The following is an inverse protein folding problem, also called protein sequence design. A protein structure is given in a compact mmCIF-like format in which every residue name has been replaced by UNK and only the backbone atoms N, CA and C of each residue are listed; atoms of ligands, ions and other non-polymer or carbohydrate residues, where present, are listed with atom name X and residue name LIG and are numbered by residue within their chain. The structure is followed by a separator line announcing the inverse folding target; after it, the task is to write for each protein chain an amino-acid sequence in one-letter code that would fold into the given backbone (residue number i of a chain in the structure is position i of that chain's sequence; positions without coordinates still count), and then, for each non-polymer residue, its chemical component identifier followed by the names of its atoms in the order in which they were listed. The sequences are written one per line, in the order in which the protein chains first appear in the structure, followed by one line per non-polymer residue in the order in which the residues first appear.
data_IF_762157013384
#
_entry.id   IF_762157013384
#
_cell.length_a   1.000
_cell.length_b   1.000
_cell.length_c   1.000
_cell.angle_alpha   90.00
_cell.angle_beta   90.00
_cell.angle_gamma   90.00
#
_symmetry.space_group_name_H-M   'P 1'
#
loop_
_entity.id
_entity.type
_entity.pdbx_description
1 polymer ?
#
# COMPACT_ATOMS: atom_id res chain seq x y z
N UNK A 1 3.80 6.82 -21.77
CA UNK A 1 5.00 6.97 -20.56
C UNK A 1 3.45 7.10 -19.19
N UNK A 2 4.02 6.04 -18.18
CA UNK A 2 3.75 5.88 -17.38
C UNK A 2 3.44 6.44 -15.50
N UNK A 3 3.10 7.24 -15.13
CA UNK A 3 3.08 7.60 -13.94
C UNK A 3 2.47 7.31 -12.59
N UNK A 4 1.45 6.40 -13.05
CA UNK A 4 1.04 5.84 -11.78
C UNK A 4 2.22 4.74 -10.92
N UNK A 5 2.88 4.63 -9.93
CA UNK A 5 3.16 3.82 -8.85
C UNK A 5 2.47 2.45 -8.03
N UNK A 6 1.78 3.47 -6.91
CA UNK A 6 1.16 2.68 -6.19
C UNK A 6 -0.33 2.72 -6.56
N UNK A 7 -1.12 2.69 -8.01
CA UNK A 7 -2.86 2.46 -7.72
C UNK A 7 -3.38 3.26 -7.09
N UNK A 8 -2.95 4.91 -7.04
CA UNK A 8 -3.44 5.96 -7.05
C UNK A 8 -4.82 5.84 -7.13
N UNK A 9 -5.92 5.14 -7.69
CA UNK A 9 -7.21 5.23 -8.00
C UNK A 9 -7.82 4.30 -7.61
N UNK A 10 -6.99 3.17 -6.91
CA UNK A 10 -7.50 2.17 -6.54
C UNK A 10 -8.27 2.08 -4.60
N UNK A 11 -9.60 1.55 -4.22
CA UNK A 11 -10.17 1.57 -2.64
C UNK A 11 -8.91 1.31 -2.20
N UNK A 12 -7.79 0.44 -2.22
CA UNK A 12 -7.01 -0.34 -1.49
C UNK A 12 -5.80 -0.64 -2.41
N UNK A 13 -4.20 -0.62 -2.71
CA UNK A 13 -3.39 -0.70 -3.18
C UNK A 13 -2.37 -1.79 -2.47
N UNK A 14 -2.32 -2.99 -2.96
CA UNK A 14 -1.07 -3.87 -2.44
C UNK A 14 0.24 -3.86 -2.83
N UNK A 15 1.34 -3.97 -2.29
CA UNK A 15 3.02 -4.18 -3.18
C UNK A 15 4.14 -4.38 -1.84
N UNK A 16 5.02 -4.45 -2.16
CA UNK A 16 6.16 -5.39 -1.43
C UNK A 16 7.28 -3.84 -0.88
N UNK A 17 7.20 -2.93 -1.17
CA UNK A 17 8.08 -1.93 -0.63
C UNK A 17 7.25 -1.00 0.39
N UNK A 18 8.32 -0.96 1.34
CA UNK A 18 8.23 -0.68 2.64
C UNK A 18 7.59 -1.67 3.77
N UNK A 19 7.50 -2.98 3.55
CA UNK A 19 7.30 -3.82 4.46
C UNK A 19 8.58 -4.85 4.25
N UNK A 20 8.47 -5.82 5.51
CA UNK A 20 9.47 -6.82 5.64
C UNK A 20 9.35 -8.04 4.18
N UNK A 21 10.10 -9.09 3.67
CA UNK A 21 10.05 -9.99 3.12
C UNK A 21 8.56 -11.25 3.67
N UNK A 22 7.60 -11.51 2.87
CA UNK A 22 6.01 -12.15 3.14
C UNK A 22 5.31 -11.09 3.65
N UNK A 23 5.05 -9.75 3.66
CA UNK A 23 4.59 -9.46 4.23
C UNK A 23 4.23 -8.27 2.53
N UNK A 24 3.10 -7.71 3.19
CA UNK A 24 2.85 -6.85 1.72
C UNK A 24 1.67 -5.54 2.49
N UNK A 25 2.66 -4.76 1.85
CA UNK A 25 2.05 -2.90 2.11
C UNK A 25 0.73 -2.64 1.70
N UNK A 26 -0.33 -2.62 2.38
CA UNK A 26 -1.35 -1.89 1.83
C UNK A 26 -1.66 -0.21 2.13
N UNK A 27 -1.75 0.09 0.70
CA UNK A 27 -2.51 1.65 1.15
C UNK A 27 -3.65 1.82 1.05
N UNK A 28 -4.88 2.13 1.85
CA UNK A 28 -6.09 2.36 1.95
C UNK A 28 -6.50 3.42 1.64
N UNK A 29 -7.17 4.00 0.33
CA UNK A 29 -7.54 5.69 0.05
C UNK A 29 -9.06 6.02 0.54
N UNK A 30 -10.19 5.28 0.82
CA UNK A 30 -11.36 5.29 0.72
C UNK A 30 -12.20 4.86 1.95
N UNK A 31 -13.33 4.89 2.58
CA UNK A 31 -14.08 4.47 3.14
C UNK A 31 -14.57 3.13 2.62
N UNK A 32 -14.79 2.85 1.12
CA UNK A 32 -14.75 1.20 0.96
C UNK A 32 -13.38 0.38 0.90
N UNK A 33 -12.49 1.18 0.63
CA UNK A 33 -11.45 0.41 1.06
C UNK A 33 -10.92 -0.21 2.09
N UNK A 34 -11.14 1.20 3.19
CA UNK A 34 -11.10 0.82 4.93
C UNK A 34 -11.89 -0.37 5.50
N UNK A 35 -13.34 0.06 5.07
CA UNK A 35 -14.64 -1.41 5.31
C UNK A 35 -14.43 -2.73 4.47
N UNK A 36 -13.50 -2.69 3.11
CA UNK A 36 -13.27 -3.91 2.78
C UNK A 36 -11.92 -4.41 4.16
N UNK A 37 -11.17 -3.74 4.13
CA UNK A 37 -9.86 -4.14 5.27
C UNK A 37 -10.02 -4.26 6.33
N UNK A 38 -11.00 -3.67 7.09
CA UNK A 38 -11.77 -4.19 8.66
C UNK A 38 -12.22 -5.14 8.69
N UNK A 39 -13.20 -5.62 7.98
CA UNK A 39 -13.97 -6.78 7.45
C UNK A 39 -13.10 -8.53 7.58
N UNK A 40 -11.90 -7.90 6.81
CA UNK A 40 -10.96 -8.81 6.63
C UNK A 40 -10.16 -9.37 7.88
N UNK A 41 -10.39 -8.39 8.19
CA UNK A 41 -9.35 -8.44 9.55
C UNK A 41 -10.38 -9.10 10.89
N UNK A 42 -11.61 -8.50 10.78
CA UNK A 42 -12.07 -9.08 11.64
C UNK A 42 -12.35 -10.74 11.44
N UNK A 43 -12.75 -10.89 10.41
CA UNK A 43 -12.90 -12.15 9.79
C UNK A 43 -11.51 -13.49 10.35
N UNK A 44 -10.74 -12.95 10.63
CA UNK A 44 -9.39 -13.13 10.74
C UNK A 44 -8.32 -13.45 9.04
N UNK A 45 -9.09 -13.28 8.19
CA UNK A 45 -8.46 -13.47 6.73
C UNK A 45 -6.61 -12.84 6.56
N UNK A 46 -6.83 -11.47 7.31
CA UNK A 46 -5.32 -11.23 7.50
C UNK A 46 -5.22 -10.39 8.68
N UNK A 47 -3.66 -10.46 9.56
CA UNK A 47 -3.60 -9.29 10.26
C UNK A 47 -2.44 -8.40 9.88
N UNK A 48 -2.63 -7.13 10.37
CA UNK A 48 -2.02 -6.07 9.97
C UNK A 48 -0.97 -5.49 11.06
N UNK A 49 -0.34 -4.96 10.54
CA UNK A 49 1.15 -4.18 11.72
C UNK A 49 1.13 -2.97 10.96
N UNK A 50 1.52 -2.02 12.02
CA UNK A 50 2.02 -0.85 11.45
C UNK A 50 3.45 -0.28 11.15
N UNK A 51 4.06 -1.43 11.03
CA UNK A 51 5.49 -1.45 10.46
C UNK A 51 5.78 -1.37 9.05
N UNK A 52 5.86 -0.13 8.76
CA UNK A 52 6.09 0.09 7.14
C UNK A 52 7.03 1.09 7.11
N UNK A 53 7.56 0.96 5.78
CA UNK A 53 8.39 2.00 5.76
C UNK A 53 7.75 3.14 4.50
N UNK A 54 7.22 4.07 4.60
CA UNK A 54 6.94 5.29 4.36
C UNK A 54 7.82 6.27 3.42
N UNK A 55 8.96 6.20 3.74
CA UNK A 55 9.75 6.86 2.75
C UNK A 55 10.64 5.32 2.01
N UNK A 56 10.69 4.88 2.20
CA UNK A 56 10.99 3.49 1.00
C UNK A 56 9.71 3.83 -0.30
N UNK A 57 8.67 3.82 0.56
CA UNK A 57 7.17 3.97 -0.83
C UNK A 57 7.33 5.33 -1.37
N UNK A 58 8.18 6.68 -0.34
CA UNK A 58 7.92 7.82 -1.21
C UNK A 58 9.23 7.87 -2.32
N UNK A 59 10.18 7.26 -2.09
CA UNK A 59 12.00 7.02 -3.09
C UNK A 59 11.17 6.24 -4.35
N UNK A 60 10.54 5.48 -3.97
CA UNK A 60 9.71 4.91 -5.45
C UNK A 60 9.20 5.53 -6.45
N UNK A 61 8.32 5.78 -5.17
CA UNK A 61 7.50 7.03 -6.47
C UNK A 61 8.12 7.90 -6.89
N UNK A 62 9.22 8.58 -6.09
CA UNK A 62 9.99 9.59 -6.73
C UNK A 62 10.80 9.38 -8.37
N UNK A 63 11.47 7.94 -8.04
CA UNK A 63 12.28 7.62 -8.85
C UNK A 63 11.46 6.90 -10.05
N UNK A 64 9.97 6.52 -9.66
CA UNK A 64 9.40 6.33 -11.28
C UNK A 64 8.71 7.70 -11.97
N UNK A 65 8.89 8.69 -11.30
CA UNK A 65 8.27 10.13 -11.72
C UNK A 65 9.91 10.50 -12.90
N UNK A 66 10.93 10.30 -12.57
CA UNK A 66 12.32 10.50 -13.13
C UNK A 66 12.79 12.24 -11.91
N UNK A 67 12.42 12.12 -10.78
CA UNK A 67 12.39 12.73 -9.77
C UNK A 67 13.75 12.21 -8.79
N UNK A 68 14.66 12.06 -9.33
CA UNK A 68 16.04 11.61 -8.73
C UNK A 68 16.81 12.72 -8.36
#
# INVERSE_FOLDING_TARGET
MCEVYASRFADVSAGNIGTEEGFTTLIIRNASGKALVSNAVELGNISLTDDVDESAIGDAVRRKKGMA
#
